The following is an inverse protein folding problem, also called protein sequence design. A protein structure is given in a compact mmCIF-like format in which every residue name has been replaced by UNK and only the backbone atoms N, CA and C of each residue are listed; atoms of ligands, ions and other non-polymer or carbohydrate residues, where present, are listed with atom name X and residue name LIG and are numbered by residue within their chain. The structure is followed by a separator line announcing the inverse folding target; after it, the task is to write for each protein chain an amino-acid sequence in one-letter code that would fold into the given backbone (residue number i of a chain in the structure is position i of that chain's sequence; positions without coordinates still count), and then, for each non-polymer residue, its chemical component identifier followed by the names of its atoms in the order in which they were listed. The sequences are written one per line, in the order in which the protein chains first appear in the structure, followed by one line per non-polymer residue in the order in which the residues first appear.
data_IF_765665657410
#
_entry.id   IF_765665657410
#
_cell.length_a   1.000
_cell.length_b   1.000
_cell.length_c   1.000
_cell.angle_alpha   90.00
_cell.angle_beta   90.00
_cell.angle_gamma   90.00
#
_symmetry.space_group_name_H-M   'P 1'
#
loop_
_entity.id
_entity.type
_entity.pdbx_description
1 polymer ?
#
# COMPACT_ATOMS: atom_id res chain seq x y z
N UNK A 1 -51.67 36.28 -0.53
CA UNK A 1 -50.36 35.73 1.13
C UNK A 1 -49.57 35.29 0.19
N UNK A 2 -47.95 35.72 0.23
CA UNK A 2 -46.76 35.05 -0.02
C UNK A 2 -46.86 33.78 1.13
N UNK A 3 -46.90 32.62 0.54
CA UNK A 3 -46.83 31.27 1.21
C UNK A 3 -45.34 31.17 1.18
N UNK A 4 -44.17 31.88 1.52
CA UNK A 4 -42.44 31.39 1.49
C UNK A 4 -42.71 29.87 2.48
N UNK A 5 -42.48 28.74 1.01
CA UNK A 5 -41.98 27.95 1.68
C UNK A 5 -41.09 27.53 2.91
N UNK A 6 -41.26 27.26 4.06
CA UNK A 6 -40.38 27.10 5.29
C UNK A 6 -39.21 26.23 4.96
N UNK A 7 -37.77 26.67 4.81
CA UNK A 7 -36.95 25.79 4.98
C UNK A 7 -36.91 24.57 5.51
N UNK A 8 -36.64 23.74 4.30
CA UNK A 8 -36.69 22.40 4.84
C UNK A 8 -35.41 22.12 5.86
N UNK A 9 -35.49 21.12 6.38
CA UNK A 9 -34.38 21.03 7.75
C UNK A 9 -33.12 20.24 6.47
N UNK A 10 -32.09 20.80 6.48
CA UNK A 10 -30.54 20.13 5.85
C UNK A 10 -30.66 18.65 6.31
N UNK A 11 -30.52 17.80 5.61
CA UNK A 11 -30.30 16.30 5.63
C UNK A 11 -28.75 16.61 5.63
N UNK A 12 -28.11 15.94 6.57
CA UNK A 12 -26.69 15.41 6.53
C UNK A 12 -26.59 13.94 6.17
N UNK A 13 -25.18 13.51 5.33
CA UNK A 13 -25.01 12.55 4.95
C UNK A 13 -24.23 11.91 5.75
N UNK A 14 -24.23 10.29 6.36
CA UNK A 14 -23.74 9.63 7.12
C UNK A 14 -21.93 10.13 6.51
N UNK A 15 -21.19 9.41 6.54
CA UNK A 15 -19.72 9.16 6.06
C UNK A 15 -19.40 8.27 5.16
N UNK A 16 -20.36 7.13 5.28
CA UNK A 16 -20.62 6.27 4.73
C UNK A 16 -21.43 6.03 3.38
N UNK A 17 -22.70 6.53 3.54
CA UNK A 17 -23.63 7.24 2.24
C UNK A 17 -22.99 8.33 1.50
N UNK A 18 -21.67 9.07 1.89
CA UNK A 18 -20.56 9.69 1.43
C UNK A 18 -19.98 8.90 0.13
N UNK A 19 -19.32 8.25 1.11
CA UNK A 19 -18.46 7.03 0.30
C UNK A 19 -19.23 6.28 -1.11
N UNK A 20 -20.30 5.57 -0.51
CA UNK A 20 -21.06 4.93 -1.59
C UNK A 20 -21.49 6.19 -2.71
N UNK A 21 -21.96 7.39 -2.71
CA UNK A 21 -22.22 7.98 -3.56
C UNK A 21 -21.45 8.44 -4.42
N UNK A 22 -20.22 8.82 -3.79
CA UNK A 22 -18.85 8.98 -4.32
C UNK A 22 -18.46 7.77 -5.34
N UNK A 23 -18.68 6.43 -4.63
CA UNK A 23 -18.04 5.83 -5.68
C UNK A 23 -19.14 5.20 -7.21
N UNK A 24 -20.40 5.37 -7.23
CA UNK A 24 -21.54 5.61 -8.22
C UNK A 24 -21.23 6.68 -8.76
N UNK A 25 -20.93 7.48 -8.34
CA UNK A 25 -20.24 9.19 -9.26
C UNK A 25 -19.22 8.48 -9.85
N UNK A 26 -18.11 8.16 -9.45
CA UNK A 26 -16.70 7.92 -10.37
C UNK A 26 -17.01 6.71 -11.03
N UNK A 27 -17.61 6.30 -10.76
CA UNK A 27 -18.08 4.39 -11.61
C UNK A 27 -19.19 4.89 -12.89
N UNK A 28 -19.83 6.17 -12.98
CA UNK A 28 -20.38 6.51 -13.99
C UNK A 28 -21.84 6.07 -13.34
N UNK A 29 -22.13 5.51 -12.76
CA UNK A 29 -23.43 4.21 -12.13
C UNK A 29 -24.54 5.36 -11.99
N UNK A 30 -24.57 6.71 -11.45
CA UNK A 30 -25.27 7.65 -10.93
C UNK A 30 -24.52 8.88 -12.07
N UNK A 31 -25.58 9.78 -12.16
CA UNK A 31 -25.26 11.29 -11.93
C UNK A 31 -25.64 12.46 -10.75
N UNK A 32 -25.30 13.38 -10.82
CA UNK A 32 -24.91 14.25 -9.59
C UNK A 32 -26.42 14.81 -9.20
N UNK A 33 -27.40 15.19 -10.33
CA UNK A 33 -28.79 15.31 -10.20
C UNK A 33 -29.45 14.03 -9.66
N UNK A 34 -29.22 12.68 -9.95
CA UNK A 34 -30.12 11.85 -9.60
C UNK A 34 -29.63 11.29 -8.00
N UNK A 35 -28.24 11.63 -7.78
CA UNK A 35 -27.60 11.20 -6.65
C UNK A 35 -27.98 11.88 -5.67
N UNK A 36 -28.04 13.44 -5.62
CA UNK A 36 -28.98 14.55 -5.03
C UNK A 36 -30.45 14.11 -4.89
N UNK A 37 -31.17 13.75 -6.08
CA UNK A 37 -32.66 13.33 -5.31
C UNK A 37 -32.62 12.29 -4.51
N UNK A 38 -31.63 11.22 -4.97
CA UNK A 38 -31.73 10.05 -4.48
C UNK A 38 -31.32 10.42 -3.00
N UNK A 39 -30.70 10.91 -2.54
CA UNK A 39 -29.83 11.13 -1.24
C UNK A 39 -30.89 12.46 -0.48
N UNK A 40 -31.99 12.80 -1.26
CA UNK A 40 -32.91 14.30 -0.60
C UNK A 40 -31.86 15.82 -0.17
N UNK A 41 -30.48 15.38 -1.09
CA UNK A 41 -29.66 16.88 -0.86
C UNK A 41 -29.84 17.84 -2.28
N UNK A 42 -28.87 19.37 -1.54
CA UNK A 42 -28.99 19.86 -3.02
C UNK A 42 -27.98 19.72 -4.07
N UNK A 43 -27.79 19.62 -5.56
CA UNK A 43 -26.70 19.62 -6.20
C UNK A 43 -25.84 19.58 -5.83
N UNK A 44 -25.61 21.03 -5.38
CA UNK A 44 -24.12 21.69 -4.92
C UNK A 44 -23.64 20.44 -3.65
N UNK A 45 -24.18 20.15 -2.85
CA UNK A 45 -23.82 19.24 -1.51
C UNK A 45 -22.94 18.29 -2.56
N UNK A 46 -23.73 17.73 -3.81
CA UNK A 46 -23.28 16.04 -3.98
C UNK A 46 -21.96 16.57 -5.04
N UNK A 47 -21.91 18.11 -5.68
CA UNK A 47 -20.86 18.84 -6.36
C UNK A 47 -19.51 18.57 -5.35
N UNK A 48 -19.98 19.61 -4.43
CA UNK A 48 -18.80 19.63 -3.19
C UNK A 48 -17.89 18.43 -2.39
N UNK A 49 -18.97 17.36 -2.66
CA UNK A 49 -19.05 15.61 -1.85
C UNK A 49 -17.84 15.20 -3.12
N UNK A 50 -18.12 15.44 -4.52
CA UNK A 50 -17.14 14.97 -4.92
C UNK A 50 -15.46 15.65 -5.07
N UNK A 51 -15.73 16.88 -4.83
CA UNK A 51 -14.21 17.73 -5.06
C UNK A 51 -13.69 17.44 -3.22
N UNK A 52 -14.50 17.23 -2.55
CA UNK A 52 -13.83 16.84 -1.21
C UNK A 52 -12.96 15.43 -0.93
N UNK A 53 -14.07 14.28 -1.60
CA UNK A 53 -13.43 13.48 -1.75
C UNK A 53 -12.20 13.13 -2.22
N UNK A 54 -12.33 13.56 -3.47
CA UNK A 54 -11.00 13.57 -4.53
C UNK A 54 -9.70 14.57 -3.80
N UNK A 55 -10.23 15.60 -3.41
CA UNK A 55 -9.12 16.35 -2.40
C UNK A 55 -8.06 15.14 -1.68
N UNK A 56 -9.17 15.02 -0.87
CA UNK A 56 -8.65 14.16 0.73
C UNK A 56 -7.95 12.45 0.07
N UNK A 57 -8.41 12.01 -1.16
CA UNK A 57 -7.93 10.77 -1.48
C UNK A 57 -6.00 11.28 -2.58
N UNK A 58 -5.86 12.24 -2.88
CA UNK A 58 -4.90 12.54 -3.37
C UNK A 58 -4.01 13.24 -2.17
N UNK A 59 -4.23 13.85 -1.17
CA UNK A 59 -4.03 14.26 0.37
C UNK A 59 -3.09 12.87 1.09
N UNK A 60 -4.60 11.90 0.78
CA UNK A 60 -4.03 10.60 1.26
C UNK A 60 -2.89 9.74 0.94
N UNK A 61 -2.71 9.93 -0.34
CA UNK A 61 -1.54 9.05 -1.16
C UNK A 61 -0.09 9.74 -1.68
N UNK A 62 -0.55 11.15 -1.86
CA UNK A 62 0.77 12.21 -1.43
C UNK A 62 1.34 11.26 -0.17
N UNK A 63 1.12 11.46 0.87
CA UNK A 63 1.27 11.23 2.62
C UNK A 63 1.79 9.46 2.72
N UNK A 64 1.26 8.31 1.48
CA UNK A 64 1.24 7.44 1.41
C UNK A 64 2.74 6.91 1.13
N UNK A 65 3.52 6.60 1.76
CA UNK A 65 4.87 5.78 1.27
C UNK A 65 4.84 4.43 1.09
N UNK A 66 5.54 4.38 0.17
CA UNK A 66 5.79 2.83 0.22
C UNK A 66 6.41 1.46 1.22
N UNK A 67 5.61 0.96 1.94
CA UNK A 67 6.20 0.26 3.09
C UNK A 67 8.15 -0.26 2.74
N UNK A 68 8.33 -0.49 4.16
CA UNK A 68 9.62 -0.91 4.26
C UNK A 68 10.03 -2.33 3.31
N UNK A 69 10.30 -2.26 2.66
CA UNK A 69 10.65 -3.58 1.72
C UNK A 69 10.78 -4.66 2.75
N UNK A 70 10.23 -5.73 3.17
CA UNK A 70 10.32 -7.25 4.05
C UNK A 70 11.69 -7.33 3.51
N UNK A 71 12.36 -7.87 4.26
CA UNK A 71 13.53 -9.28 3.68
C UNK A 71 13.52 -9.65 2.83
N UNK A 72 13.15 -9.19 1.62
CA UNK A 72 13.14 -10.00 0.54
C UNK A 72 14.13 -11.77 0.65
N UNK A 73 13.90 -12.77 0.81
CA UNK A 73 14.65 -13.78 0.53
C UNK A 73 15.69 -13.71 -0.41
N UNK A 74 16.87 -13.34 -0.16
CA UNK A 74 18.02 -13.30 -0.55
C UNK A 74 18.67 -14.41 -1.00
N UNK A 75 18.02 -14.91 -2.21
CA UNK A 75 18.15 -16.43 -2.86
C UNK A 75 19.86 -16.62 -3.10
N UNK A 76 20.05 -15.29 -3.91
CA UNK A 76 21.79 -15.02 -3.98
C UNK A 76 23.16 -15.24 -3.25
N UNK A 77 22.35 -14.25 -1.81
CA UNK A 77 23.10 -14.71 -0.80
C UNK A 77 23.34 -15.75 -0.22
N UNK A 78 22.00 -16.64 0.00
CA UNK A 78 21.73 -18.32 0.81
C UNK A 78 22.75 -18.98 -0.43
N UNK A 79 22.67 -18.66 -1.73
CA UNK A 79 23.56 -19.89 -2.48
C UNK A 79 25.22 -19.57 -2.37
N UNK A 80 25.00 -18.12 -2.18
CA UNK A 80 26.69 -17.76 -2.08
C UNK A 80 27.34 -18.52 -0.94
N UNK A 81 26.35 -18.54 0.35
CA UNK A 81 26.75 -19.14 1.69
C UNK A 81 27.10 -20.57 1.29
N UNK A 82 26.34 -21.36 0.73
CA UNK A 82 26.63 -22.50 0.75
C UNK A 82 27.59 -22.92 0.02
N UNK A 83 28.23 -22.33 -1.10
CA UNK A 83 29.11 -22.25 -1.63
C UNK A 83 30.34 -22.50 -1.13
N UNK A 84 30.47 -21.14 -0.62
CA UNK A 84 31.03 -20.71 0.63
C UNK A 84 31.47 -21.83 1.31
N UNK A 85 30.70 -22.49 2.62
CA UNK A 85 31.04 -23.78 3.03
C UNK A 85 31.17 -24.80 2.38
N UNK A 86 31.20 -25.20 1.16
CA UNK A 86 31.60 -26.06 0.66
C UNK A 86 32.95 -25.86 0.58
N UNK A 87 33.59 -25.28 -0.19
CA UNK A 87 34.67 -24.72 -0.52
C UNK A 87 35.26 -24.47 0.94
N UNK A 88 34.83 -23.83 1.60
CA UNK A 88 35.50 -24.04 3.03
C UNK A 88 35.91 -25.48 3.84
N UNK A 89 34.57 -26.70 3.61
CA UNK A 89 35.33 -28.15 3.53
C UNK A 89 36.27 -28.98 3.23
N UNK A 90 36.07 -28.00 1.78
CA UNK A 90 37.38 -28.71 0.47
C UNK A 90 38.66 -28.26 1.12
N UNK A 91 39.06 -27.10 1.26
CA UNK A 91 39.95 -26.16 1.84
C UNK A 91 40.62 -27.06 2.87
N UNK A 92 39.21 -26.89 3.74
CA UNK A 92 40.39 -28.23 5.36
C UNK A 92 40.39 -29.90 5.06
N UNK A 93 39.75 -30.11 4.27
CA UNK A 93 40.08 -31.30 4.09
C UNK A 93 41.61 -31.41 3.10
N UNK A 94 42.08 -30.57 2.36
CA UNK A 94 43.24 -30.69 1.52
C UNK A 94 44.35 -30.13 2.58
N UNK A 95 43.87 -29.35 3.28
CA UNK A 95 44.85 -28.97 3.85
C UNK A 95 45.45 -29.67 5.46
N UNK A 96 44.34 -30.93 5.78
CA UNK A 96 44.58 -32.11 6.61
C UNK A 96 45.40 -32.77 5.78
N UNK A 97 45.27 -33.27 4.36
CA UNK A 97 45.91 -33.70 3.89
C UNK A 97 47.01 -33.63 3.37
N UNK A 98 47.58 -32.18 2.92
CA UNK A 98 49.15 -31.51 2.90
C UNK A 98 49.58 -31.73 3.86
N UNK A 99 49.14 -31.18 5.06
CA UNK A 99 49.69 -31.58 6.61
C UNK A 99 50.50 -33.31 6.99
N UNK A 100 49.31 -34.21 6.62
CA UNK A 100 49.83 -35.81 6.84
C UNK A 100 50.94 -35.67 5.75
N UNK A 101 50.96 -35.18 4.37
CA UNK A 101 51.93 -35.64 3.19
C UNK A 101 53.24 -35.07 3.55
N UNK A 102 53.49 -33.92 4.02
CA UNK A 102 54.77 -32.68 4.49
C UNK A 102 55.14 -32.77 5.92
N UNK A 103 54.11 -33.57 6.89
CA UNK A 103 54.43 -33.51 7.87
C UNK A 103 54.55 -32.52 8.44
N UNK A 104 54.36 -32.16 10.07
CA UNK A 104 54.37 -31.14 10.83
C UNK A 104 55.89 -30.20 10.90
N UNK A 105 55.91 -29.49 10.05
CA UNK A 105 56.91 -28.44 10.30
C UNK A 105 56.57 -27.57 11.33
N UNK A 106 57.62 -27.67 12.44
CA UNK A 106 57.45 -26.42 13.30
C UNK A 106 57.24 -25.25 12.51
N UNK A 107 56.42 -24.80 13.01
CA UNK A 107 56.09 -23.01 13.03
C UNK A 107 57.23 -22.73 13.89
N UNK A 108 58.33 -21.60 12.40
CA UNK A 108 59.04 -20.82 13.21
C UNK A 108 58.39 -19.61 13.74
#
# INVERSE_FOLDING_TARGET
MSTQPGRKKKRFLAPQEKYEIWMQLVRGETTVAEAAEQARVDRATISKLREVAKAGALDALAQSRPGRRGTQRDVELEEAKAEAERLRTALAEMAVRLTLAEGKEPWG
#
